data_IF_999926988874
#
_entry.id   IF_999926988874
#
_cell.length_a   1.000
_cell.length_b   1.000
_cell.length_c   1.000
_cell.angle_alpha   90.00
_cell.angle_beta   90.00
_cell.angle_gamma   90.00
#
_symmetry.space_group_name_H-M   'P 1'
#
loop_
_entity.id
_entity.type
_entity.pdbx_description
1 polymer ?
#
# COMPACT_ATOMS: atom_id res chain seq x y z
N UNK A 1 5.40 -3.51 -17.00
CA UNK A 1 5.69 -2.04 -16.47
C UNK A 1 4.57 -1.90 -15.72
N UNK A 2 3.48 -2.40 -15.69
CA UNK A 2 1.97 -2.53 -14.62
C UNK A 2 2.86 -2.82 -13.70
N UNK A 3 3.13 -4.18 -13.40
CA UNK A 3 4.31 -5.14 -12.52
C UNK A 3 5.27 -4.56 -11.21
N UNK A 4 6.01 -3.43 -12.83
CA UNK A 4 7.11 -2.55 -12.08
C UNK A 4 6.59 -1.55 -10.84
N UNK A 5 5.70 -0.68 -11.36
CA UNK A 5 4.86 0.36 -10.84
C UNK A 5 4.60 -0.34 -9.34
N UNK A 6 3.44 -1.41 -9.53
CA UNK A 6 3.18 -2.20 -8.43
C UNK A 6 4.41 -2.44 -7.19
N UNK A 7 5.54 -3.26 -7.76
CA UNK A 7 6.61 -3.46 -6.99
C UNK A 7 7.07 -1.64 -6.04
N UNK A 8 7.31 -0.93 -7.04
CA UNK A 8 7.59 0.72 -6.47
C UNK A 8 6.87 0.93 -5.19
N UNK A 9 5.90 1.03 -5.78
CA UNK A 9 4.57 1.38 -4.90
C UNK A 9 4.74 0.24 -3.12
N UNK A 10 4.43 -0.91 -3.59
CA UNK A 10 4.88 -1.78 -2.43
C UNK A 10 5.85 -1.57 -1.87
N UNK A 11 7.04 -1.41 -2.13
CA UNK A 11 8.18 -1.54 -1.86
C UNK A 11 8.41 -0.08 -1.45
N UNK A 12 8.14 1.19 -1.32
CA UNK A 12 7.89 2.54 -0.61
C UNK A 12 7.02 2.64 0.55
N UNK A 13 5.85 2.04 0.44
CA UNK A 13 4.77 1.89 1.58
C UNK A 13 5.22 0.85 2.55
N UNK A 14 6.09 0.11 2.57
CA UNK A 14 6.83 -1.08 3.38
C UNK A 14 8.11 -1.21 4.07
N UNK A 15 9.21 -0.34 3.25
CA UNK A 15 10.37 -0.50 3.39
C UNK A 15 10.54 0.65 4.61
N UNK A 16 10.71 0.39 6.10
CA UNK A 16 10.95 1.71 6.93
C UNK A 16 12.47 2.63 7.06
N UNK A 17 13.46 1.38 6.36
CA UNK A 17 14.80 1.92 5.84
C UNK A 17 14.94 3.03 5.16
N UNK A 18 14.22 3.44 4.14
CA UNK A 18 13.94 3.94 3.03
C UNK A 18 13.31 5.71 3.70
N UNK A 19 13.74 6.64 3.62
CA UNK A 19 14.22 8.17 4.05
C UNK A 19 12.87 9.07 3.49
N UNK A 20 12.37 9.70 4.43
CA UNK A 20 10.95 10.36 3.53
C UNK A 20 11.38 11.57 2.50
N UNK A 21 12.32 11.96 2.59
CA UNK A 21 13.48 12.64 1.25
C UNK A 21 12.78 11.29 0.14
N UNK A 22 13.76 10.47 0.23
CA UNK A 22 13.69 9.70 -0.73
C UNK A 22 12.26 8.65 -1.53
N UNK A 23 11.19 8.88 -0.39
CA UNK A 23 10.58 8.46 -0.97
C UNK A 23 9.70 9.72 -1.63
N UNK A 24 9.60 10.59 -1.18
CA UNK A 24 9.08 11.86 -1.59
C UNK A 24 9.53 12.17 -3.12
N UNK A 25 10.87 12.24 -3.26
CA UNK A 25 11.53 12.20 -4.89
C UNK A 25 11.10 11.61 -5.70
N UNK A 26 10.96 10.05 -5.13
CA UNK A 26 10.39 8.81 -6.35
C UNK A 26 9.09 9.58 -6.58
N UNK A 27 8.09 9.95 -5.36
CA UNK A 27 6.46 10.07 -5.77
C UNK A 27 6.86 11.30 -6.83
N UNK A 28 7.41 11.99 -6.66
CA UNK A 28 7.38 13.01 -7.45
C UNK A 28 8.00 12.75 -8.79
N UNK A 29 8.69 11.87 -9.16
CA UNK A 29 9.18 11.40 -10.39
C UNK A 29 7.57 10.61 -11.16
N UNK A 30 6.96 9.88 -10.14
CA UNK A 30 5.76 9.44 -10.75
C UNK A 30 4.54 10.15 -10.80
N UNK A 31 4.22 10.92 -9.94
CA UNK A 31 3.31 12.31 -10.30
C UNK A 31 3.65 13.41 -11.92
N UNK A 32 5.03 13.45 -11.72
CA UNK A 32 5.27 14.08 -12.72
C UNK A 32 4.94 13.67 -14.29
N UNK A 33 5.00 11.93 -14.47
CA UNK A 33 4.73 11.38 -15.21
C UNK A 33 3.29 11.43 -15.59
N UNK A 34 2.26 11.08 -14.24
CA UNK A 34 1.26 10.94 -14.99
C UNK A 34 0.50 12.47 -14.87
N UNK A 35 1.05 13.67 -14.72
CA UNK A 35 0.81 14.91 -14.72
C UNK A 35 1.22 14.87 -16.33
N UNK A 36 2.21 14.60 -16.96
CA UNK A 36 2.51 14.64 -18.39
C UNK A 36 1.74 14.06 -19.51
N UNK A 37 1.18 12.75 -19.01
CA UNK A 37 0.35 11.87 -19.23
C UNK A 37 -1.44 12.43 -19.21
N UNK A 38 -1.67 13.33 -18.59
CA UNK A 38 -3.07 13.91 -18.29
C UNK A 38 -3.17 15.40 -19.73
N UNK A 39 -2.04 15.81 -19.93
CA UNK A 39 -1.75 16.81 -20.85
C UNK A 39 -1.80 16.32 -22.19
N UNK A 40 -1.23 15.31 -22.33
CA UNK A 40 -0.77 14.61 -23.71
C UNK A 40 -2.21 13.78 -23.70
N UNK A 41 -2.99 13.39 -22.98
CA UNK A 41 -4.80 12.84 -23.33
C UNK A 41 -5.39 13.95 -23.49
N UNK A 42 -5.62 15.15 -22.99
CA UNK A 42 -5.90 16.45 -22.92
C UNK A 42 -6.20 16.77 -24.23
N UNK A 43 -4.96 16.93 -25.04
CA UNK A 43 -4.34 17.25 -26.43
C UNK A 43 -5.20 16.85 -27.57
N UNK A 44 -5.53 15.53 -27.04
CA UNK A 44 -6.35 14.36 -28.31
C UNK A 44 -5.22 14.08 -29.16
N UNK A 45 -3.49 13.86 -28.91
CA UNK A 45 -3.19 13.92 -30.29
C UNK A 45 -2.73 12.51 -30.40
N UNK A 46 -2.98 11.40 -29.02
CA UNK A 46 -2.51 10.05 -29.26
C UNK A 46 -3.17 9.89 -28.56
N UNK A 47 -4.86 9.84 -28.83
CA UNK A 47 -5.49 8.87 -27.57
C UNK A 47 -5.13 8.02 -27.28
N UNK A 48 -4.58 7.38 -26.36
CA UNK A 48 -4.24 5.70 -26.12
C UNK A 48 -5.26 5.18 -25.51
N UNK A 49 -5.92 4.24 -25.95
CA UNK A 49 -7.18 3.55 -25.19
C UNK A 49 -6.65 2.57 -23.92
N UNK A 50 -5.42 2.50 -24.18
CA UNK A 50 -4.83 1.70 -22.74
C UNK A 50 -4.80 2.70 -21.32
N UNK A 51 -5.23 2.66 -20.59
CA UNK A 51 -4.66 3.82 -19.32
C UNK A 51 -4.64 2.86 -18.09
N UNK A 52 -3.95 2.06 -18.38
CA UNK A 52 -3.95 0.96 -17.50
C UNK A 52 -2.22 1.68 -16.50
N UNK A 53 -1.47 1.76 -17.24
CA UNK A 53 -0.70 2.39 -16.36
C UNK A 53 -0.55 3.45 -15.50
N UNK A 54 -1.41 3.97 -15.67
CA UNK A 54 -1.38 5.83 -15.57
C UNK A 54 -2.42 5.34 -14.12
N UNK A 55 -3.21 4.58 -14.25
CA UNK A 55 -4.04 4.18 -13.15
C UNK A 55 -3.14 3.26 -12.27
N UNK A 56 -2.41 2.56 -12.07
CA UNK A 56 -1.76 1.63 -11.88
C UNK A 56 -0.69 2.73 -10.80
N UNK A 57 -0.26 3.39 -11.96
CA UNK A 57 0.54 5.02 -11.00
C UNK A 57 -0.09 5.65 -10.48
N UNK A 58 -1.37 5.80 -10.52
CA UNK A 58 -2.19 6.09 -9.61
C UNK A 58 -2.91 5.98 -8.24
N UNK A 59 -2.70 4.71 -8.78
CA UNK A 59 -3.25 3.44 -7.50
C UNK A 59 -2.06 3.58 -6.69
N UNK A 60 -0.53 3.63 -6.87
CA UNK A 60 0.53 3.29 -6.38
C UNK A 60 1.45 4.49 -5.64
N UNK A 61 0.69 5.84 -6.32
CA UNK A 61 1.21 6.93 -5.24
C UNK A 61 -0.01 7.22 -4.15
N UNK A 62 -1.32 6.83 -4.12
CA UNK A 62 -2.04 7.04 -3.08
C UNK A 62 -1.79 6.01 -2.32
N UNK A 63 -1.68 4.71 -2.75
CA UNK A 63 -1.44 3.70 -1.64
C UNK A 63 0.10 4.17 -0.68
N UNK A 64 1.27 4.57 -2.04
CA UNK A 64 3.00 5.03 -0.57
C UNK A 64 1.92 6.34 0.36
N UNK A 65 1.20 7.04 0.00
CA UNK A 65 0.74 8.03 0.82
C UNK A 65 -0.02 7.76 1.85
N UNK A 66 -0.75 6.71 1.62
CA UNK A 66 -1.47 6.08 3.02
C UNK A 66 -0.43 5.37 4.25
N UNK A 67 0.55 5.28 3.45
CA UNK A 67 1.77 4.57 4.62
C UNK A 67 2.55 5.73 4.99
N UNK A 68 3.17 6.65 3.96
CA UNK A 68 4.07 7.71 4.55
C UNK A 68 3.65 9.28 4.34
N UNK A 69 2.38 9.84 3.70
CA UNK A 69 1.92 10.17 4.49
C UNK A 69 2.55 11.71 5.82
N UNK A 70 2.20 11.15 6.87
CA UNK A 70 2.51 11.83 7.66
C UNK A 70 3.79 11.82 8.07
N UNK A 71 4.70 10.59 7.91
CA UNK A 71 6.59 10.68 8.33
C UNK A 71 7.07 12.25 6.46
N UNK A 72 6.09 12.51 5.73
CA UNK A 72 6.46 13.69 5.05
C UNK A 72 6.14 14.73 5.85
N UNK A 73 4.55 14.53 6.32
CA UNK A 73 4.30 16.32 6.90
C UNK A 73 4.79 16.82 7.98
N UNK A 74 5.84 15.32 8.68
CA UNK A 74 6.76 16.22 10.33
C UNK A 74 7.64 17.06 9.54
N UNK A 75 8.13 16.58 8.33
CA UNK A 75 9.33 17.76 7.59
C UNK A 75 8.64 19.20 7.04
N UNK A 76 8.68 20.27 7.23
CA UNK A 76 8.33 21.48 6.56
C UNK A 76 8.60 21.46 5.67
N UNK A 77 10.13 21.64 4.83
CA UNK A 77 10.43 21.29 3.67
C UNK A 77 10.15 20.36 2.34
N UNK A 78 9.69 19.10 2.93
CA UNK A 78 8.79 18.09 2.38
C UNK A 78 7.74 18.05 1.99
N UNK A 79 6.84 18.62 3.47
CA UNK A 79 5.35 19.31 3.20
C UNK A 79 5.05 20.05 1.92
N UNK A 80 6.40 21.39 2.23
CA UNK A 80 6.33 22.13 1.00
C UNK A 80 6.26 21.60 -0.57
N UNK A 81 6.85 20.40 -0.95
CA UNK A 81 7.46 19.50 -2.15
C UNK A 81 6.45 19.22 -2.67
N UNK A 82 5.55 18.38 -1.29
CA UNK A 82 4.61 17.61 -1.50
C UNK A 82 3.45 18.70 -2.09
N UNK A 83 2.84 19.42 -1.80
CA UNK A 83 1.88 20.56 -1.92
C UNK A 83 2.17 21.09 -2.71
N UNK A 84 3.45 21.16 -3.63
CA UNK A 84 3.43 21.94 -4.80
C UNK A 84 3.11 20.85 -6.45
N UNK A 85 2.82 19.41 -5.92
CA UNK A 85 2.57 18.47 -7.15
C UNK A 85 1.72 18.42 -7.38
N UNK A 86 0.99 18.00 -8.33
CA UNK A 86 -0.15 18.16 -9.16
C UNK A 86 -1.70 17.32 -8.95
N UNK A 87 -1.27 16.58 -7.54
CA UNK A 87 -2.28 15.53 -7.25
C UNK A 87 -4.07 16.31 -8.00
N UNK A 88 -4.30 17.42 -7.63
CA UNK A 88 -5.66 17.97 -7.61
C UNK A 88 -5.91 17.92 -9.29
N UNK A 89 -4.86 17.98 -10.22
CA UNK A 89 -5.07 18.47 -11.92
C UNK A 89 -5.22 16.43 -12.09
N UNK A 90 -4.52 15.42 -11.67
CA UNK A 90 -4.15 14.38 -12.32
C UNK A 90 -5.58 13.90 -11.53
N UNK A 91 -6.07 13.80 -10.23
CA UNK A 91 -7.13 13.24 -9.50
C UNK A 91 -8.26 13.28 -9.83
N UNK A 92 -8.18 14.75 -10.48
CA UNK A 92 -9.73 14.87 -11.34
C UNK A 92 -9.92 15.22 -12.36
N UNK A 93 -8.77 14.38 -13.24
CA UNK A 93 -8.86 14.38 -14.62
C UNK A 93 -9.91 13.74 -14.84
N UNK A 94 -10.31 13.79 -16.21
CA UNK A 94 -11.86 13.21 -17.10
C UNK A 94 -11.37 11.64 -17.41
N UNK A 95 -10.18 11.07 -17.03
CA UNK A 95 -10.21 9.47 -16.68
C UNK A 95 -10.60 9.15 -15.48
N UNK A 96 -10.36 9.67 -14.99
CA UNK A 96 -11.31 9.20 -13.25
C UNK A 96 -10.28 8.86 -12.81
N UNK A 97 -9.02 8.76 -12.39
CA UNK A 97 -8.14 7.68 -11.55
C UNK A 97 -9.03 7.21 -10.14
N UNK A 98 -9.61 8.28 -9.81
CA UNK A 98 -10.32 7.80 -8.12
C UNK A 98 -11.29 6.72 -8.35
N UNK A 99 -12.40 6.77 -9.36
CA UNK A 99 -13.35 5.53 -9.56
C UNK A 99 -12.73 4.22 -10.25
N UNK A 100 -11.45 4.36 -10.53
CA UNK A 100 -11.04 2.86 -11.55
C UNK A 100 -9.72 1.93 -10.45
N UNK A 101 -9.41 2.89 -9.43
CA UNK A 101 -8.34 2.63 -8.40
C UNK A 101 -9.18 1.60 -7.33
N UNK A 102 -8.19 1.18 -6.70
CA UNK A 102 -9.06 0.41 -5.44
C UNK A 102 -9.87 1.07 -4.34
N UNK A 103 -11.18 0.79 -4.26
CA UNK A 103 -11.81 1.81 -3.25
C UNK A 103 -11.51 2.19 -1.85
N UNK A 104 -10.85 1.04 -1.55
CA UNK A 104 -9.93 1.15 -0.31
C UNK A 104 -9.42 1.47 0.35
N UNK A 105 -8.24 1.80 -1.09
CA UNK A 105 -7.18 2.85 -0.83
C UNK A 105 -7.56 4.05 -1.46
N UNK A 106 -8.20 4.30 -2.51
CA UNK A 106 -8.82 6.00 -2.20
C UNK A 106 -9.75 6.12 -1.04
N UNK A 107 -10.23 5.55 -0.86
CA UNK A 107 -10.94 6.30 0.70
C UNK A 107 -9.97 6.93 1.44
N UNK A 108 -8.79 5.29 2.13
CA UNK A 108 -7.88 5.92 2.86
C UNK A 108 -7.09 6.92 2.29
N UNK A 109 -6.73 7.02 1.22
CA UNK A 109 -6.03 8.12 0.69
C UNK A 109 -6.46 9.80 1.29
N UNK A 110 -8.02 9.73 0.53
CA UNK A 110 -8.85 10.99 0.73
C UNK A 110 -8.98 11.23 2.34
N UNK A 111 -9.24 10.56 3.34
CA UNK A 111 -9.25 10.55 4.24
C UNK A 111 -7.97 11.34 5.24
N UNK A 112 -6.95 10.63 4.72
CA UNK A 112 -5.39 11.26 5.03
C UNK A 112 -5.35 12.81 4.94
N UNK A 113 -5.33 12.56 3.70
CA UNK A 113 -5.22 13.65 2.59
C UNK A 113 -5.95 14.75 3.08
N UNK A 114 -7.59 14.92 3.06
CA UNK A 114 -8.19 16.04 3.94
C UNK A 114 -7.55 16.51 4.82
N UNK A 115 -7.38 15.15 6.19
CA UNK A 115 -6.86 15.76 7.55
C UNK A 115 -5.46 16.79 6.94
N UNK A 116 -4.58 16.19 6.46
CA UNK A 116 -3.78 16.97 5.99
C UNK A 116 -3.80 18.37 5.44
N UNK A 117 -4.45 18.55 4.95
CA UNK A 117 -5.06 19.85 3.95
C UNK A 117 -4.00 19.96 2.82
N UNK A 118 -4.05 18.62 2.22
CA UNK A 118 -3.29 18.45 0.97
C UNK A 118 -3.99 19.19 -0.31
N UNK A 119 -5.22 18.87 -0.31
CA UNK A 119 -6.49 19.54 -1.32
C UNK A 119 -7.23 20.33 -0.52
N UNK A 120 -8.10 21.42 -1.46
CA UNK A 120 -9.19 21.91 -1.04
C UNK A 120 -10.42 21.16 -0.85
N UNK A 121 -10.92 21.91 -0.01
CA UNK A 121 -12.50 20.96 0.50
C UNK A 121 -13.35 20.36 -0.36
N UNK A 122 -13.41 21.65 -1.40
CA UNK A 122 -14.21 21.60 -2.59
C UNK A 122 -13.99 20.50 -3.64
N UNK A 123 -12.74 19.57 -3.56
CA UNK A 123 -12.65 18.75 -4.04
C UNK A 123 -13.21 16.97 -3.27
N UNK A 124 -12.73 16.84 -1.88
CA UNK A 124 -13.62 15.84 -1.05
C UNK A 124 -14.90 15.54 -1.15
N UNK A 125 -15.47 16.74 -1.38
CA UNK A 125 -16.92 16.22 -1.69
C UNK A 125 -17.45 16.20 -2.93
N UNK A 126 -16.55 16.40 -4.17
CA UNK A 126 -16.53 15.83 -5.82
C UNK A 126 -16.34 14.61 -5.65
N UNK A 127 -15.35 13.88 -4.83
CA UNK A 127 -14.77 12.23 -4.96
C UNK A 127 -15.63 11.47 -4.23
N UNK A 128 -16.11 12.20 -2.60
CA UNK A 128 -17.40 11.76 -2.34
C UNK A 128 -18.38 11.12 -3.00
N UNK A 129 -19.50 12.08 -3.35
CA UNK A 129 -20.41 12.04 -4.22
C UNK A 129 -20.12 11.10 -5.62
N UNK A 130 -19.01 10.86 -6.19
CA UNK A 130 -18.59 10.13 -7.45
C UNK A 130 -18.49 9.03 -6.47
N UNK A 131 -17.60 8.40 -5.74
CA UNK A 131 -17.65 7.06 -5.37
C UNK A 131 -18.41 6.35 -4.76
N UNK A 132 -19.12 7.05 -3.88
CA UNK A 132 -20.73 6.36 -3.46
C UNK A 132 -21.63 6.10 -5.06
N UNK A 133 -22.01 7.00 -5.73
CA UNK A 133 -22.78 6.65 -6.85
C UNK A 133 -22.32 5.34 -7.51
N UNK A 134 -20.84 5.16 -7.50
CA UNK A 134 -20.44 4.19 -8.45
C UNK A 134 -20.43 2.83 -7.43
N UNK A 135 -20.02 3.05 -6.24
CA UNK A 135 -20.04 1.60 -5.30
C UNK A 135 -21.24 1.07 -5.37
N UNK A 136 -22.74 2.01 -5.76
CA UNK A 136 -23.96 1.89 -6.08
C UNK A 136 -24.28 0.58 -7.60
N UNK A 137 -22.83 0.67 -8.40
CA UNK A 137 -22.78 -0.12 -9.42
C UNK A 137 -21.68 -1.43 -9.15
N UNK A 138 -22.03 -2.10 -7.95
CA UNK A 138 -20.85 -2.97 -7.88
C UNK A 138 -19.17 -2.51 -8.24
N UNK A 139 -18.58 -3.46 -7.26
CA UNK A 139 -17.31 -3.63 -7.30
C UNK A 139 -16.57 -4.14 -8.41
N UNK A 140 -15.91 -3.41 -9.19
CA UNK A 140 -15.31 -2.95 -10.02
C UNK A 140 -15.15 -4.03 -11.35
N UNK A 141 -16.58 -3.98 -12.12
CA UNK A 141 -16.94 -4.32 -13.11
C UNK A 141 -16.19 -4.70 -14.32
N UNK A 142 -15.63 -5.74 -14.83
CA UNK A 142 -14.89 -6.53 -16.31
C UNK A 142 -13.26 -5.71 -16.47
N UNK A 143 -12.92 -4.33 -16.07
CA UNK A 143 -11.83 -3.58 -15.89
C UNK A 143 -11.04 -3.65 -14.89
N UNK A 144 -11.27 -4.17 -13.72
CA UNK A 144 -10.84 -4.21 -12.45
C UNK A 144 -9.56 -4.34 -12.49
N UNK A 145 -8.69 -2.81 -12.57
CA UNK A 145 -6.57 -2.81 -12.43
C UNK A 145 -6.33 -4.21 -11.59
N UNK A 146 -5.96 -5.34 -12.22
CA UNK A 146 -4.91 -6.35 -11.79
C UNK A 146 -3.91 -5.67 -11.18
N UNK A 147 -3.97 -4.41 -10.05
CA UNK A 147 -2.81 -4.10 -9.00
C UNK A 147 -2.48 -4.92 -7.64
N UNK A 148 -1.63 -5.42 -7.89
CA UNK A 148 -1.34 -6.60 -7.03
C UNK A 148 -0.41 -5.54 -6.18
N UNK A 149 0.32 -5.28 -4.52
CA UNK A 149 1.42 -4.89 -3.75
C UNK A 149 1.88 -5.95 -3.96
N UNK A 150 3.74 -6.11 -4.21
CA UNK A 150 3.97 -7.57 -3.67
C UNK A 150 4.25 -7.74 -2.07
N UNK A 151 4.40 -6.92 -1.60
CA UNK A 151 4.95 -6.64 -0.34
C UNK A 151 3.69 -6.39 0.52
N UNK A 152 2.41 -6.75 0.32
CA UNK A 152 1.35 -6.42 1.27
C UNK A 152 0.51 -7.55 1.60
N UNK A 153 0.27 -8.47 2.53
CA UNK A 153 1.03 -8.44 3.49
C UNK A 153 2.08 -9.10 3.81
N UNK A 154 3.17 -9.38 5.07
CA UNK A 154 4.25 -10.23 5.22
C UNK A 154 3.25 -11.32 6.03
N UNK A 155 3.44 -12.34 5.67
CA UNK A 155 2.47 -13.71 5.88
C UNK A 155 3.47 -14.55 6.47
N UNK A 156 4.35 -14.83 6.65
CA UNK A 156 5.12 -15.87 6.98
C UNK A 156 5.86 -15.86 8.69
N UNK A 157 5.06 -16.19 9.40
CA UNK A 157 5.21 -16.36 10.67
C UNK A 157 6.48 -16.26 11.03
N UNK A 158 7.88 -17.66 10.85
CA UNK A 158 9.17 -18.11 11.04
C UNK A 158 10.20 -16.82 11.03
N UNK A 159 9.53 -16.33 9.61
CA UNK A 159 10.97 -15.51 8.97
C UNK A 159 10.50 -13.88 9.17
N UNK A 160 9.11 -13.71 9.77
CA UNK A 160 8.72 -12.52 10.83
C UNK A 160 9.87 -11.54 11.43
N UNK A 161 10.45 -12.10 12.34
CA UNK A 161 11.93 -11.85 12.78
C UNK A 161 12.91 -11.26 12.37
N UNK A 162 13.01 -11.62 10.88
CA UNK A 162 14.08 -10.67 10.42
C UNK A 162 13.52 -9.51 9.84
N UNK A 163 12.14 -9.47 9.06
CA UNK A 163 11.86 -8.77 8.04
C UNK A 163 10.98 -7.40 8.94
N UNK A 164 10.44 -7.62 10.13
CA UNK A 164 10.15 -6.95 11.50
C UNK A 164 10.37 -5.47 11.10
N UNK A 165 11.76 -5.49 11.44
CA UNK A 165 12.66 -4.43 11.90
C UNK A 165 13.09 -3.43 10.83
N UNK A 166 12.71 -4.10 9.04
CA UNK A 166 12.66 -2.87 8.37
C UNK A 166 11.36 -3.19 7.17
N UNK A 167 10.19 -3.48 8.11
CA UNK A 167 9.22 -3.66 7.83
C UNK A 167 8.03 -2.87 8.05
N UNK A 168 7.12 -2.18 7.23
CA UNK A 168 6.11 -1.25 7.71
C UNK A 168 4.78 -2.16 7.46
N UNK A 169 4.49 -2.39 8.99
CA UNK A 169 2.90 -3.30 9.20
C UNK A 169 1.76 -1.62 9.19
N UNK A 170 0.74 -2.28 8.79
CA UNK A 170 -0.48 -1.11 8.89
C UNK A 170 -0.75 -0.70 10.34
N UNK A 171 -0.75 -1.94 11.19
CA UNK A 171 -1.04 -0.95 12.59
C UNK A 171 0.45 -0.19 13.13
N UNK A 172 1.09 -0.27 12.51
CA UNK A 172 2.68 0.59 12.77
C UNK A 172 2.50 2.48 11.94
N UNK A 173 1.80 2.49 10.76
CA UNK A 173 0.93 3.52 10.46
C UNK A 173 0.80 4.50 11.41
N UNK A 174 1.36 5.46 11.61
CA UNK A 174 0.83 7.14 12.24
C UNK A 174 0.26 7.74 11.37
N UNK A 175 -0.96 7.74 10.93
CA UNK A 175 -1.87 8.12 10.13
C UNK A 175 -1.94 9.71 10.47
N UNK A 176 -2.69 10.31 9.54
CA UNK A 176 -2.53 12.19 9.89
C UNK A 176 -3.87 12.02 10.68
N UNK A 177 -5.01 11.63 10.34
CA UNK A 177 -5.86 11.95 11.52
C UNK A 177 -5.91 11.59 12.96
N UNK A 178 -4.76 10.53 13.40
CA UNK A 178 -4.74 9.56 14.43
C UNK A 178 -3.93 10.81 15.29
N UNK A 179 -4.61 11.67 16.01
CA UNK A 179 -4.16 12.75 16.95
C UNK A 179 -3.59 11.80 18.54
N UNK A 180 -2.42 11.73 19.00
CA UNK A 180 -1.73 11.54 19.92
C UNK A 180 -3.04 11.89 21.09
N UNK A 181 -3.67 11.02 21.57
CA UNK A 181 -4.61 11.31 22.89
C UNK A 181 -4.52 10.12 23.89
N UNK A 182 -3.09 9.45 24.05
CA UNK A 182 -2.26 8.00 24.69
C UNK A 182 -1.22 9.13 25.33
N UNK A 183 -1.13 10.44 25.37
CA UNK A 183 -0.09 10.49 25.94
C UNK A 183 -0.36 11.16 27.84
N UNK A 184 -1.41 10.69 28.39
CA UNK A 184 -1.61 10.77 29.71
C UNK A 184 -1.82 9.33 30.09
N UNK A 185 -1.55 9.23 31.08
CA UNK A 185 -1.33 8.14 31.61
C UNK A 185 -0.94 6.71 32.06
N UNK A 186 0.64 6.57 31.93
CA UNK A 186 1.45 5.33 32.72
C UNK A 186 2.30 6.09 33.78
N UNK A 187 1.89 6.97 34.86
CA UNK A 187 2.84 7.40 35.65
C UNK A 187 3.90 6.03 36.12
N UNK A 188 4.95 6.44 35.68
CA UNK A 188 6.13 5.22 36.21
C UNK A 188 6.18 6.05 37.67
N UNK A 189 5.54 4.87 38.40
CA UNK A 189 5.74 4.90 40.35
C UNK A 189 7.06 4.32 40.65
N UNK A 190 7.90 5.71 41.17
CA UNK A 190 9.29 5.95 41.55
C UNK A 190 9.27 4.61 43.05
N UNK A 191 9.25 3.01 42.09
CA UNK A 191 9.41 2.60 43.41
C UNK A 191 10.94 2.11 43.69
N UNK A 192 11.75 3.09 44.34
CA UNK A 192 12.79 2.45 45.42
C UNK A 192 13.69 1.53 45.39
N UNK A 193 14.52 1.63 44.93
CA UNK A 193 15.57 0.04 44.56
C UNK A 193 16.77 0.43 45.55
N UNK A 194 16.56 -0.96 46.86
CA UNK A 194 17.31 -1.38 47.50
C UNK A 194 18.79 -2.25 46.75
N UNK A 195 19.71 -2.50 47.33
CA UNK A 195 21.08 -2.83 46.19
C UNK A 195 20.59 -4.12 46.23
N UNK A 196 21.66 -4.72 45.01
CA UNK A 196 21.69 -5.85 44.55
C UNK A 196 22.33 -6.88 45.83
N UNK A 197 21.68 -8.14 45.84
CA UNK A 197 22.00 -9.51 45.71
C UNK A 197 22.01 -10.29 44.94
N UNK A 198 22.74 -11.71 44.79
CA UNK A 198 22.67 -12.44 43.85
C UNK A 198 21.71 -13.91 44.53
N UNK A 199 21.23 -14.66 43.63
CA UNK A 199 20.56 -15.38 44.17
C UNK A 199 19.13 -15.59 43.22
N UNK A 200 19.87 -16.44 41.87
CA UNK A 200 18.99 -17.99 41.19
C UNK A 200 17.34 -17.83 41.62
N UNK A 201 16.90 -17.32 40.19
CA UNK A 201 15.63 -18.64 40.12
C UNK A 201 14.90 -18.24 38.39
N UNK A 202 14.96 -18.82 37.69
CA UNK A 202 13.98 -18.41 36.12
C UNK A 202 12.90 -17.47 36.20
N UNK A 203 13.19 -16.55 35.45
CA UNK A 203 11.78 -15.86 35.25
C UNK A 203 11.67 -15.92 33.40
N UNK A 204 10.71 -16.73 33.42
CA UNK A 204 10.30 -16.57 32.16
C UNK A 204 9.07 -15.78 31.85
N UNK A 205 9.84 -14.52 31.19
CA UNK A 205 8.36 -13.71 30.80
C UNK A 205 7.67 -14.28 29.98
N UNK A 206 6.22 -14.36 30.23
CA UNK A 206 5.46 -15.01 29.74
C UNK A 206 4.53 -13.69 29.49
N UNK A 207 4.66 -13.05 27.86
CA UNK A 207 4.01 -12.08 27.25
C UNK A 207 2.61 -13.25 27.18
N UNK A 208 1.68 -12.95 27.95
CA UNK A 208 0.21 -12.97 27.89
C UNK A 208 -0.43 -12.74 26.49
N UNK A 209 -0.41 -14.15 25.44
CA UNK A 209 -0.93 -14.40 24.15
C UNK A 209 -2.10 -14.43 24.23
N UNK A 210 -3.02 -13.75 25.02
CA UNK A 210 -4.32 -14.31 25.39
C UNK A 210 -5.61 -13.29 24.77
N UNK A 211 -5.16 -11.99 24.46
CA UNK A 211 -5.54 -10.93 24.11
C UNK A 211 -5.74 -10.74 22.66
N UNK A 212 -7.03 -11.14 22.14
CA UNK A 212 -7.42 -10.44 20.70
C UNK A 212 -6.10 -10.89 19.70
N UNK A 213 -6.22 -11.70 19.14
CA UNK A 213 -5.69 -12.10 18.00
C UNK A 213 -6.71 -11.56 16.85
N UNK A 214 -8.04 -11.77 16.93
CA UNK A 214 -8.92 -11.47 16.10
C UNK A 214 -8.62 -9.73 16.08
N UNK A 215 -8.41 -8.81 17.00
CA UNK A 215 -7.95 -7.20 16.85
C UNK A 215 -6.66 -7.28 16.23
N UNK A 216 -5.30 -8.30 16.25
CA UNK A 216 -4.54 -8.15 15.61
C UNK A 216 -4.36 -8.49 13.99
N UNK A 217 -5.14 -9.24 13.70
CA UNK A 217 -5.25 -9.71 12.77
C UNK A 217 -6.24 -8.76 11.55
N UNK A 218 -7.55 -8.00 12.39
CA UNK A 218 -7.80 -7.24 12.12
C UNK A 218 -6.73 -5.71 11.63
N UNK A 219 -6.61 -5.51 12.51
CA UNK A 219 -5.60 -4.74 11.96
C UNK A 219 -4.28 -4.41 10.79
N UNK A 220 -3.89 -5.85 11.05
CA UNK A 220 -2.98 -6.24 9.66
C UNK A 220 -3.96 -6.02 8.55
N UNK A 221 -5.13 -6.61 8.38
CA UNK A 221 -5.67 -7.27 6.84
C UNK A 221 -6.56 -5.79 6.78
N UNK A 222 -6.94 -4.75 7.28
CA UNK A 222 -7.43 -3.05 6.46
C UNK A 222 -7.21 -2.78 5.32
N UNK A 223 -5.51 -2.64 5.04
CA UNK A 223 -5.00 -2.03 3.73
C UNK A 223 -4.49 -3.21 2.72
N UNK A 224 -4.64 -4.31 3.61
CA UNK A 224 -3.63 -5.96 2.70
C UNK A 224 -5.11 -5.66 1.49
N UNK A 225 -4.11 -5.77 0.17
CA UNK A 225 -4.87 -6.16 -0.88
C UNK A 225 -4.76 -7.23 -1.92
N UNK A 226 -4.19 -8.32 -0.62
CA UNK A 226 -4.20 -9.55 -0.71
C UNK A 226 -4.79 -10.80 -0.79
N UNK A 227 -5.77 -11.22 -1.72
CA UNK A 227 -6.41 -12.02 -1.73
C UNK A 227 -7.01 -13.49 -1.15
N UNK A 228 -7.81 -13.06 0.18
CA UNK A 228 -8.19 -14.01 1.12
C UNK A 228 -8.36 -15.76 0.35
N UNK A 229 -7.61 -16.00 0.13
CA UNK A 229 -7.30 -17.48 0.06
C UNK A 229 -7.12 -18.48 1.31
N UNK A 230 -8.39 -18.31 1.85
CA UNK A 230 -8.53 -19.28 3.06
C UNK A 230 -8.19 -20.59 2.38
N UNK A 231 -6.59 -20.95 3.11
CA UNK A 231 -5.89 -22.21 2.91
C UNK A 231 -7.19 -23.42 3.90
N UNK A 232 -7.87 -23.52 3.46
CA UNK A 232 -8.91 -24.24 4.21
C UNK A 232 -9.30 -25.32 3.14
N UNK A 233 -7.51 -25.86 3.21
CA UNK A 233 -7.84 -27.38 2.58
C UNK A 233 -9.09 -28.17 3.62
N UNK A 234 -10.36 -28.51 2.96
CA UNK A 234 -10.58 -29.20 4.00
C UNK A 234 -10.52 -30.58 3.92
N UNK A 235 -10.01 -31.30 5.31
CA UNK A 235 -9.55 -32.75 4.96
C UNK A 235 -10.98 -33.73 5.04
N UNK A 236 -10.71 -33.61 3.56
CA UNK A 236 -11.29 -35.02 3.02
C UNK A 236 -10.13 -36.12 3.37
N UNK A 237 -10.55 -36.69 4.56
CA UNK A 237 -9.89 -37.91 4.41
C UNK A 237 -10.70 -38.91 3.18
N UNK A 238 -9.47 -39.09 2.45
CA UNK A 238 -9.08 -40.44 1.27
C UNK A 238 -7.63 -40.41 1.22
N UNK A 239 -7.62 -41.34 2.14
CA UNK A 239 -5.77 -41.69 1.45
C UNK A 239 -5.01 -41.98 0.52
N UNK A 240 -4.17 -41.43 0.33
CA UNK A 240 -3.36 -41.05 -1.12
C UNK A 240 -2.16 -40.38 -0.76
N UNK A 241 -0.54 -41.49 -1.11
CA UNK A 241 0.42 -40.43 -0.39
C UNK A 241 0.46 -39.15 -1.96
N UNK A 242 0.36 -37.90 -1.56
CA UNK A 242 0.63 -36.85 -2.42
C UNK A 242 1.20 -35.34 -1.77
N UNK A 243 2.50 -35.42 -2.16
CA UNK A 243 3.77 -34.96 -1.47
C UNK A 243 3.21 -33.09 -1.61
N UNK A 244 3.38 -32.60 -0.40
CA UNK A 244 3.49 -31.41 -0.54
C UNK A 244 3.95 -30.23 -1.58
N UNK A 245 2.96 -30.15 -2.41
CA UNK A 245 3.65 -29.12 -3.41
C UNK A 245 3.19 -27.98 -3.28
N UNK A 246 3.68 -26.71 -3.06
CA UNK A 246 3.54 -25.19 -2.82
C UNK A 246 2.76 -24.89 -4.42
N UNK A 247 1.82 -24.45 -4.64
CA UNK A 247 1.11 -23.83 -5.90
C UNK A 247 1.72 -22.50 -6.02
N UNK A 248 3.44 -22.40 -6.44
CA UNK A 248 4.06 -21.49 -6.86
C UNK A 248 3.65 -21.34 -8.74
N UNK A 249 2.68 -21.20 -9.18
CA UNK A 249 2.29 -20.85 -10.35
C UNK A 249 3.72 -19.24 -10.87
N UNK A 250 4.78 -19.21 -10.72
CA UNK A 250 6.26 -18.55 -11.89
C UNK A 250 5.20 -18.18 -12.77
N UNK A 251 4.66 -16.99 -13.02
CA UNK A 251 4.42 -16.92 -14.66
C UNK A 251 5.54 -16.66 -15.16
N UNK A 252 6.07 -17.80 -16.29
CA UNK A 252 7.15 -17.26 -17.39
C UNK A 252 7.07 -16.24 -17.88
N UNK A 253 8.13 -15.45 -17.44
CA UNK A 253 8.39 -14.26 -18.52
C UNK A 253 8.74 -14.81 -20.10
N UNK A 254 7.53 -14.66 -20.57
CA UNK A 254 7.32 -14.50 -22.15
C UNK A 254 8.24 -13.28 -22.89
N UNK A 255 9.24 -13.73 -23.13
CA UNK A 255 10.78 -12.31 -23.70
C UNK A 255 10.09 -12.13 -25.21
N UNK A 256 9.70 -11.08 -25.95
CA UNK A 256 9.66 -11.04 -26.93
C UNK A 256 10.16 -11.86 -28.29
N UNK A 257 9.92 -12.34 -29.15
CA UNK A 257 10.91 -13.04 -30.56
C UNK A 257 11.23 -11.97 -30.90
N UNK A 258 12.60 -11.94 -30.93
CA UNK A 258 13.77 -11.02 -32.09
C UNK A 258 13.48 -11.13 -33.55
N UNK A 259 12.89 -10.30 -33.68
CA UNK A 259 12.81 -9.82 -35.86
C UNK A 259 13.44 -9.55 -36.39
N UNK A 260 14.33 -10.84 -36.35
CA UNK A 260 15.93 -10.31 -37.63
C UNK A 260 16.50 -11.46 -38.09
N UNK A 261 16.10 -11.83 -39.32
CA UNK A 261 16.70 -13.08 -40.21
C UNK A 261 15.47 -13.66 -40.99
N UNK A 262 15.49 -13.80 -42.00
CA UNK A 262 16.22 -13.75 -43.33
C UNK A 262 15.06 -13.41 -44.45
N UNK A 263 15.67 -13.11 -44.89
CA UNK A 263 14.86 -12.61 -46.84
C UNK A 263 15.69 -13.93 -47.27
N UNK A 264 15.12 -14.52 -48.17
CA UNK A 264 15.17 -15.35 -49.07
C UNK A 264 14.17 -16.33 -49.29
N UNK A 265 13.29 -15.65 -50.73
CA UNK A 265 12.95 -16.63 -51.86
C UNK A 265 13.83 -17.00 -52.47
N UNK A 266 14.20 -18.11 -53.66
CA UNK A 266 13.26 -17.92 -54.17
C UNK A 266 11.67 -18.82 -54.73
#
# INVERSE_FOLDING_TARGET
RMSAVSYVGSYLSRARFISADTVLAILKKIVDWCDEYCVLQNRGTTANPNHQIFYGACQAVMYVLCFRLRSIMDYPNLKAQLFQLSFGFILNHRLEPLKVCLPSIVNEFLRQAKDAGLFAASMYSAAEDAIESDLSRAFGGINRLDTFFPFDPYLLKESDRYIRPNFEFWSMVKTTYSNDKDDDDDELLDLDAPEMNVGSLDDHVEIDINSDDDELEYSMNKMSITPHHSFYHGMAADGGDAGLSMPARIRPSASPPSRWAMSGSP
#
